data_IF_011570439747
#
_entry.id   IF_011570439747
#
_cell.length_a   1.000
_cell.length_b   1.000
_cell.length_c   1.000
_cell.angle_alpha   90.00
_cell.angle_beta   90.00
_cell.angle_gamma   90.00
#
_symmetry.space_group_name_H-M   'P 1'
#
loop_
_entity.id
_entity.type
_entity.pdbx_description
1 polymer ?
#
# COMPACT_ATOMS: atom_id res chain seq x y z
N UNK A 1 -11.67 1.09 -2.30
CA UNK A 1 -10.21 2.28 -2.53
C UNK A 1 -10.54 3.40 -2.20
N UNK A 2 -10.86 3.35 -0.63
CA UNK A 2 -10.97 4.57 0.09
C UNK A 2 -9.85 5.07 1.10
N UNK A 3 -8.91 6.35 1.24
CA UNK A 3 -7.62 6.65 1.85
C UNK A 3 -7.32 5.63 2.39
N UNK A 4 -6.58 5.18 2.86
CA UNK A 4 -6.06 3.78 3.88
C UNK A 4 -5.76 2.51 3.65
N UNK A 5 -6.37 2.57 2.37
CA UNK A 5 -6.86 1.15 1.93
C UNK A 5 -5.41 0.37 1.58
N UNK A 6 -5.43 -0.51 1.76
CA UNK A 6 -3.90 -1.28 1.48
C UNK A 6 -4.48 -2.54 0.21
N UNK A 7 -3.95 -2.27 -0.77
CA UNK A 7 -3.94 -3.47 -1.95
C UNK A 7 -2.58 -3.63 -2.63
N UNK A 8 -2.57 -4.68 -3.45
CA UNK A 8 -1.82 -5.38 -4.52
C UNK A 8 -1.69 -4.64 -5.58
N UNK A 9 -0.42 -4.50 -6.07
CA UNK A 9 0.10 -3.35 -7.22
C UNK A 9 0.28 -4.79 -8.43
N UNK A 10 -0.21 -4.54 -9.68
CA UNK A 10 -0.32 -5.56 -10.55
C UNK A 10 0.72 -5.41 -11.72
N UNK A 11 0.64 -5.59 -13.03
CA UNK A 11 0.73 -5.28 -14.09
C UNK A 11 -0.40 -5.27 -14.82
N UNK A 12 -0.45 -5.30 -16.13
CA UNK A 12 -1.82 -5.38 -17.31
C UNK A 12 -2.36 -6.74 -17.08
N UNK A 13 -1.62 -7.66 -17.01
CA UNK A 13 -2.71 -9.48 -16.62
C UNK A 13 -2.78 -8.83 -14.86
N UNK A 14 -4.34 -9.62 -15.16
CA UNK A 14 -4.73 -9.38 -13.65
C UNK A 14 -4.81 -10.15 -12.84
N UNK A 15 -3.90 -11.59 -12.79
CA UNK A 15 -3.36 -12.42 -12.39
C UNK A 15 -1.69 -12.26 -11.62
N UNK A 16 -1.07 -10.93 -12.26
CA UNK A 16 0.31 -10.91 -11.89
C UNK A 16 1.00 -10.45 -10.59
N UNK A 17 -0.78 -10.10 -9.58
CA UNK A 17 -0.11 -9.59 -8.37
C UNK A 17 0.82 -10.39 -7.95
N UNK A 18 2.41 -10.13 -7.36
CA UNK A 18 2.94 -10.75 -6.02
C UNK A 18 3.54 -10.19 -4.92
N UNK A 19 4.47 -9.09 -4.77
CA UNK A 19 5.10 -8.54 -3.48
C UNK A 19 4.86 -7.28 -3.44
N UNK A 20 4.78 -6.43 -4.35
CA UNK A 20 4.63 -5.35 -4.67
C UNK A 20 2.90 -4.57 -4.28
N UNK A 21 2.71 -4.03 -3.16
CA UNK A 21 1.88 -3.03 -2.72
C UNK A 21 1.35 -1.41 -2.49
N UNK A 22 0.71 -1.30 -2.59
CA UNK A 22 0.18 0.28 -2.22
C UNK A 22 -0.47 0.27 -1.32
N UNK A 23 -0.85 1.83 -0.44
CA UNK A 23 -1.74 2.14 0.37
C UNK A 23 -2.37 3.38 -0.32
N UNK A 24 -3.52 4.27 -0.23
CA UNK A 24 -4.19 4.58 -0.32
C UNK A 24 -3.89 6.25 -0.06
N UNK A 25 -3.60 7.13 -0.42
CA UNK A 25 -3.23 8.20 0.08
C UNK A 25 -4.64 9.18 0.38
N UNK A 26 -5.40 8.68 -0.85
CA UNK A 26 -6.65 9.49 -0.73
C UNK A 26 -8.02 8.37 -1.29
N UNK A 27 -9.05 8.79 -1.73
CA UNK A 27 -9.98 7.83 -1.92
C UNK A 27 -9.73 7.77 -3.85
N UNK A 28 -9.71 6.65 -3.94
CA UNK A 28 -9.61 5.89 -5.40
C UNK A 28 -10.43 4.94 -6.10
N UNK A 29 -11.55 5.33 -5.42
CA UNK A 29 -12.96 4.91 -6.43
C UNK A 29 -12.90 4.10 -7.67
N UNK A 30 -11.90 4.33 -9.13
CA UNK A 30 -11.28 4.21 -10.21
C UNK A 30 -10.34 2.89 -9.75
N UNK A 31 -10.37 2.71 -8.85
CA UNK A 31 -9.29 1.33 -8.38
C UNK A 31 -10.41 0.20 -8.01
N UNK A 32 -11.92 0.48 -7.64
CA UNK A 32 -12.44 -1.06 -7.26
C UNK A 32 -12.97 -1.66 -8.49
N UNK A 33 -13.09 -3.41 -8.05
CA UNK A 33 -13.07 -4.32 -9.25
C UNK A 33 -11.69 -4.42 -10.05
N UNK A 34 -10.85 -3.87 -9.57
CA UNK A 34 -10.01 -4.08 -10.83
C UNK A 34 -8.49 -4.01 -9.99
N UNK A 35 -8.25 -4.02 -8.63
CA UNK A 35 -7.17 -4.47 -7.86
C UNK A 35 -7.35 -5.30 -6.89
N UNK A 36 -6.96 -6.38 -5.93
CA UNK A 36 -6.88 -6.85 -4.63
C UNK A 36 -6.97 -6.15 -3.41
N UNK A 37 -7.58 -5.28 -2.74
CA UNK A 37 -7.33 -5.01 -1.60
C UNK A 37 -7.25 -6.18 -0.51
N UNK A 38 -6.46 -6.12 0.18
CA UNK A 38 -6.02 -6.84 1.34
C UNK A 38 -6.20 -6.54 2.93
N UNK A 39 -6.11 -5.05 3.19
CA UNK A 39 -6.02 -4.88 4.09
C UNK A 39 -6.71 -3.60 3.92
N UNK A 40 -6.84 -2.31 5.73
CA UNK A 40 -6.36 -0.59 6.19
C UNK A 40 -5.92 -0.53 7.28
N UNK A 41 -5.30 0.66 6.19
CA UNK A 41 -4.74 0.93 8.03
C UNK A 41 -5.09 1.50 8.93
N UNK A 42 -5.08 0.96 10.00
CA UNK A 42 -5.97 1.44 11.60
C UNK A 42 -5.53 2.59 12.21
N UNK A 43 -4.29 2.94 12.41
CA UNK A 43 -3.33 3.64 12.70
C UNK A 43 -2.07 4.35 12.21
N UNK A 44 -1.48 5.56 12.48
CA UNK A 44 -0.33 5.63 11.97
C UNK A 44 -0.43 6.16 10.63
N UNK A 45 -1.45 6.70 10.25
CA UNK A 45 -2.18 6.95 8.55
C UNK A 45 -0.85 8.57 8.38
N UNK A 46 -0.83 9.45 9.82
CA UNK A 46 -0.04 10.70 9.38
C UNK A 46 1.57 10.25 9.20
N UNK A 47 2.22 8.87 9.14
CA UNK A 47 3.32 8.18 8.89
C UNK A 47 3.17 8.18 7.28
N UNK A 48 2.39 7.72 7.04
CA UNK A 48 2.16 7.21 5.46
C UNK A 48 2.08 8.84 4.67
N UNK A 49 1.26 9.21 5.21
CA UNK A 49 1.13 10.79 4.49
C UNK A 49 2.59 11.41 4.70
N UNK A 50 3.67 10.99 4.96
CA UNK A 50 5.30 11.36 5.24
C UNK A 50 5.78 10.39 4.11
N UNK A 51 5.30 9.70 4.10
CA UNK A 51 6.58 9.39 2.97
C UNK A 51 6.35 9.73 1.34
N UNK A 52 7.94 10.06 0.54
CA UNK A 52 8.33 10.63 -0.44
C UNK A 52 7.81 10.21 -1.23
N UNK A 53 7.16 11.51 -1.91
CA UNK A 53 6.60 11.56 -3.14
C UNK A 53 7.44 11.81 -4.60
N UNK A 54 7.10 11.08 -5.49
CA UNK A 54 7.97 11.15 -6.98
C UNK A 54 8.34 9.77 -7.88
N UNK A 55 7.96 10.06 -8.70
CA UNK A 55 8.05 9.10 -10.11
C UNK A 55 9.16 9.25 -10.98
N UNK A 56 10.25 8.59 -10.81
CA UNK A 56 10.73 7.89 -9.64
C UNK A 56 11.11 8.23 -8.38
N UNK A 57 11.23 8.50 -7.19
CA UNK A 57 11.70 9.34 -6.03
C UNK A 57 13.39 8.86 -6.22
N UNK A 58 13.96 9.99 -6.02
CA UNK A 58 15.49 9.82 -5.73
C UNK A 58 16.11 9.17 -4.74
N UNK A 59 15.72 9.27 -3.61
CA UNK A 59 15.81 8.76 -2.67
C UNK A 59 14.94 8.16 -1.59
N UNK A 60 14.04 6.88 -2.27
CA UNK A 60 12.89 6.43 -1.02
C UNK A 60 13.09 6.09 0.37
N UNK A 61 11.90 6.11 1.18
CA UNK A 61 11.77 5.97 2.29
C UNK A 61 11.95 4.07 2.35
N UNK A 62 12.61 3.42 3.49
CA UNK A 62 12.60 1.97 2.61
C UNK A 62 11.91 1.39 4.21
N UNK A 63 11.14 0.27 4.55
CA UNK A 63 10.17 -0.77 5.32
C UNK A 63 11.41 -1.60 6.09
N UNK A 64 12.01 -1.02 7.31
CA UNK A 64 12.93 -1.11 7.74
C UNK A 64 12.61 -2.62 8.53
N UNK A 65 11.38 -2.88 9.03
CA UNK A 65 11.03 -4.03 9.58
C UNK A 65 9.79 -4.49 9.40
N UNK A 66 9.09 -5.17 8.94
CA UNK A 66 7.81 -5.78 9.39
C UNK A 66 7.87 -7.19 9.90
N UNK A 67 6.32 -7.09 10.84
CA UNK A 67 5.96 -8.05 11.57
C UNK A 67 4.74 -8.34 11.82
N UNK A 68 4.51 -9.52 11.77
CA UNK A 68 3.02 -10.20 12.24
C UNK A 68 2.44 -9.87 13.69
N UNK A 69 1.63 -9.66 14.30
CA UNK A 69 0.92 -9.25 16.05
C UNK A 69 1.42 -10.74 16.35
N UNK A 70 1.00 -11.70 15.75
CA UNK A 70 1.42 -13.25 16.08
C UNK A 70 2.90 -13.48 16.81
N UNK A 71 3.52 -12.92 15.82
CA UNK A 71 5.12 -12.99 16.09
C UNK A 71 5.99 -12.26 17.32
N UNK A 72 4.77 -11.37 17.88
CA UNK A 72 5.37 -10.49 19.07
C UNK A 72 5.67 -10.92 20.39
N UNK A 73 5.15 -12.12 20.23
CA UNK A 73 5.15 -12.84 21.88
C UNK A 73 6.08 -13.38 21.95
#
# INVERSE_FOLDING_TARGET
>A
HVRGTCSMARSQNPNSANSQFFICFTDAPWLNKQYSVWGQVIEGMDNVDKIKKGEPVSDPDSIVSVKVAADIA
#
